data_IF_674544792331
#
_entry.id   IF_674544792331
#
_cell.length_a   1.000
_cell.length_b   1.000
_cell.length_c   1.000
_cell.angle_alpha   90.00
_cell.angle_beta   90.00
_cell.angle_gamma   90.00
#
_symmetry.space_group_name_H-M   'P 1'
#
loop_
_entity.id
_entity.type
_entity.pdbx_description
1 polymer ?
#
# COMPACT_ATOMS: atom_id res chain seq x y z
N UNK A 1 -4.66 -4.79 -5.67
CA UNK A 1 -4.44 -3.42 -6.11
C UNK A 1 -3.71 -3.82 -7.50
N UNK A 2 -2.61 -4.22 -7.09
CA UNK A 2 -1.37 -4.63 -9.00
C UNK A 2 -2.48 -5.65 -9.53
N UNK A 3 -3.35 -6.23 -9.74
CA UNK A 3 -4.42 -7.31 -10.17
C UNK A 3 -5.24 -5.89 -11.19
N UNK A 4 -5.83 -5.50 -10.52
CA UNK A 4 -6.71 -4.24 -11.20
C UNK A 4 -5.92 -3.27 -11.90
N UNK A 5 -4.79 -3.41 -11.93
CA UNK A 5 -3.99 -2.03 -12.89
C UNK A 5 -3.79 -2.92 -14.34
N UNK A 6 -3.56 -4.16 -13.90
CA UNK A 6 -3.04 -5.21 -14.82
C UNK A 6 -4.43 -5.64 -15.94
N UNK A 7 -5.69 -5.16 -15.34
CA UNK A 7 -7.00 -5.08 -16.12
C UNK A 7 -6.57 -3.60 -17.30
N UNK A 8 -6.71 -2.95 -16.16
CA UNK A 8 -6.70 -1.12 -17.10
C UNK A 8 -6.03 -1.26 -17.96
N UNK A 9 -4.91 -1.83 -18.45
CA UNK A 9 -3.44 -1.98 -19.48
C UNK A 9 -3.83 -3.26 -20.54
N UNK A 10 -5.04 -3.53 -20.49
CA UNK A 10 -5.54 -4.57 -21.70
C UNK A 10 -4.61 -5.90 -21.73
N UNK A 11 -3.97 -6.36 -20.48
CA UNK A 11 -3.24 -7.67 -20.60
C UNK A 11 -4.59 -8.24 -20.70
N UNK A 12 -4.80 -9.42 -21.72
CA UNK A 12 -5.61 -10.61 -21.80
C UNK A 12 -6.23 -11.28 -20.74
N UNK A 13 -7.23 -10.85 -20.20
CA UNK A 13 -8.10 -12.01 -19.37
C UNK A 13 -9.62 -12.29 -19.47
N UNK A 14 -9.36 -13.35 -20.57
CA UNK A 14 -10.94 -13.92 -20.94
C UNK A 14 -12.05 -13.78 -20.29
N UNK A 15 -11.98 -13.24 -19.12
CA UNK A 15 -12.96 -13.41 -18.07
C UNK A 15 -13.67 -11.80 -17.82
N UNK A 16 -12.47 -10.53 -17.99
CA UNK A 16 -13.32 -9.31 -17.67
C UNK A 16 -13.26 -8.34 -19.07
N UNK A 17 -14.82 -7.50 -18.92
CA UNK A 17 -14.87 -6.90 -20.66
C UNK A 17 -13.51 -6.24 -20.98
N UNK A 18 -13.76 -5.63 -22.17
CA UNK A 18 -12.60 -5.44 -22.44
C UNK A 18 -12.74 -3.90 -22.55
N UNK A 19 -11.65 -3.22 -22.91
CA UNK A 19 -12.22 -1.00 -23.28
C UNK A 19 -12.58 -0.65 -21.86
N UNK A 20 -12.52 -1.48 -20.75
CA UNK A 20 -12.44 -0.74 -19.56
C UNK A 20 -11.96 0.76 -19.40
N UNK A 21 -12.90 1.57 -19.27
CA UNK A 21 -12.87 3.44 -18.80
C UNK A 21 -13.25 2.88 -16.86
N UNK A 22 -13.47 2.10 -16.81
CA UNK A 22 -13.49 2.66 -15.00
C UNK A 22 -13.61 1.15 -13.61
N UNK A 23 -13.11 1.03 -12.90
CA UNK A 23 -13.21 0.10 -11.73
C UNK A 23 -13.15 0.20 -10.94
N UNK A 24 -14.81 0.16 -9.94
CA UNK A 24 -15.05 0.61 -8.44
C UNK A 24 -15.16 -0.79 -7.93
N UNK A 25 -14.85 -0.42 -6.27
CA UNK A 25 -14.65 -1.48 -5.68
C UNK A 25 -15.77 -1.34 -4.74
N UNK A 26 -17.17 -2.03 -5.23
CA UNK A 26 -18.27 -1.65 -4.27
C UNK A 26 -18.39 -2.29 -2.66
N UNK A 27 -17.74 -3.19 -2.78
CA UNK A 27 -17.45 -3.81 -1.29
C UNK A 27 -16.27 -5.21 -0.74
N UNK A 28 -15.89 -4.41 -0.08
CA UNK A 28 -14.89 -6.03 0.46
C UNK A 28 -15.31 -6.65 1.84
N UNK A 29 -15.21 -7.84 1.59
CA UNK A 29 -15.40 -8.60 3.22
C UNK A 29 -13.83 -9.69 3.37
N UNK A 30 -13.06 -9.64 4.51
CA UNK A 30 -12.34 -10.41 4.69
C UNK A 30 -12.62 -11.52 5.45
N UNK A 31 -12.85 -12.93 4.95
CA UNK A 31 -13.36 -14.35 5.74
C UNK A 31 -12.09 -15.16 6.31
N UNK A 32 -12.27 -15.56 7.36
CA UNK A 32 -10.85 -16.37 7.84
C UNK A 32 -11.70 -18.07 7.63
N UNK A 33 -11.23 -18.86 6.80
CA UNK A 33 -11.19 -20.04 7.07
C UNK A 33 -10.24 -20.99 7.43
N UNK A 34 -9.50 -22.33 7.96
CA UNK A 34 -9.08 -22.82 8.97
C UNK A 34 -7.74 -22.55 8.20
N UNK A 35 -7.61 -22.77 6.99
CA UNK A 35 -6.19 -22.83 6.75
C UNK A 35 -5.78 -21.50 6.05
N UNK A 36 -6.75 -20.62 5.07
CA UNK A 36 -6.89 -19.42 4.55
C UNK A 36 -7.67 -18.54 4.57
N UNK A 37 -7.33 -16.98 4.07
CA UNK A 37 -7.64 -16.00 4.26
C UNK A 37 -8.83 -15.67 2.74
N UNK A 38 -9.78 -15.44 2.99
CA UNK A 38 -10.82 -15.41 1.65
C UNK A 38 -11.35 -13.43 1.79
N UNK A 39 -10.51 -12.76 0.67
CA UNK A 39 -11.10 -11.19 0.47
C UNK A 39 -12.04 -11.69 -0.38
N UNK A 40 -13.46 -11.20 -0.02
CA UNK A 40 -14.45 -11.32 -0.93
C UNK A 40 -14.40 -9.82 -1.58
N UNK A 41 -14.70 -9.71 -2.80
CA UNK A 41 -14.68 -8.67 -3.26
C UNK A 41 -16.04 -8.05 -4.51
N UNK A 42 -16.60 -7.29 -4.17
CA UNK A 42 -17.99 -6.80 -5.18
C UNK A 42 -17.22 -5.55 -6.23
N UNK A 43 -17.18 -5.73 -7.36
CA UNK A 43 -16.23 -4.55 -8.15
C UNK A 43 -17.19 -4.27 -9.74
N UNK A 44 -17.47 -3.02 -9.75
CA UNK A 44 -18.06 -2.53 -10.81
C UNK A 44 -17.32 -2.09 -11.93
N UNK A 45 -17.25 -2.84 -13.09
CA UNK A 45 -16.03 -2.35 -14.35
C UNK A 45 -17.06 -1.91 -15.42
N UNK A 46 -16.90 -0.62 -15.64
CA UNK A 46 -17.46 0.08 -16.90
C UNK A 46 -16.66 0.41 -17.31
N UNK A 47 -17.33 -0.42 -19.05
CA UNK A 47 -16.44 -0.56 -20.09
C UNK A 47 -17.04 -0.06 -21.68
N UNK A 48 -16.59 0.38 -22.51
CA UNK A 48 -17.15 1.22 -23.77
C UNK A 48 -17.24 -0.32 -24.84
N UNK A 49 -18.74 -0.34 -25.27
CA UNK A 49 -19.15 -1.54 -26.02
C UNK A 49 -19.69 -0.75 -27.02
N UNK A 50 -19.68 -1.07 -28.46
CA UNK A 50 -20.26 -0.50 -29.60
C UNK A 50 -21.07 0.99 -29.18
N UNK A 51 -19.75 1.77 -28.68
CA UNK A 51 -19.94 3.45 -28.67
C UNK A 51 -20.88 3.84 -27.30
N UNK A 52 -20.95 2.61 -26.38
CA UNK A 52 -22.09 2.96 -25.37
C UNK A 52 -21.08 2.94 -23.96
N UNK A 53 -21.58 3.10 -23.06
CA UNK A 53 -20.82 2.42 -21.64
C UNK A 53 -21.27 1.96 -21.31
N UNK A 54 -21.30 0.53 -20.94
CA UNK A 54 -22.04 -0.75 -20.30
C UNK A 54 -21.04 -1.01 -19.11
N UNK A 55 -21.68 -1.68 -17.89
CA UNK A 55 -21.29 -2.24 -16.54
C UNK A 55 -21.68 -3.22 -16.47
N UNK A 56 -20.56 -3.78 -15.62
CA UNK A 56 -20.32 -4.95 -15.43
C UNK A 56 -20.46 -5.64 -14.20
N UNK A 57 -21.31 -6.19 -12.82
CA UNK A 57 -20.59 -6.30 -11.39
C UNK A 57 -19.88 -7.83 -11.86
N UNK A 58 -18.95 -7.60 -10.76
CA UNK A 58 -18.29 -9.59 -10.69
C UNK A 58 -17.96 -9.23 -9.15
N UNK A 59 -18.06 -11.00 -8.73
CA UNK A 59 -18.13 -10.63 -7.30
C UNK A 59 -16.64 -11.65 -7.54
N UNK A 60 -15.43 -11.69 -7.12
CA UNK A 60 -14.62 -12.21 -6.61
C UNK A 60 -13.74 -12.83 -4.92
N UNK A 61 -13.32 -14.02 -4.87
CA UNK A 61 -12.38 -14.57 -4.11
C UNK A 61 -11.38 -13.98 -4.12
N UNK A 62 -10.40 -13.19 -3.58
CA UNK A 62 -9.05 -13.55 -3.62
C UNK A 62 -8.43 -14.49 -2.25
N UNK A 63 -8.02 -15.69 -2.78
CA UNK A 63 -7.53 -16.63 -1.75
C UNK A 63 -6.09 -16.87 -1.40
N UNK A 64 -5.95 -16.63 -0.39
CA UNK A 64 -4.26 -16.57 0.40
C UNK A 64 -4.28 -17.43 1.48
N UNK A 65 -2.89 -17.27 1.21
CA UNK A 65 -2.59 -18.87 2.84
C UNK A 65 -1.49 -17.83 3.01
N UNK A 66 -1.61 -17.64 4.02
CA UNK A 66 -0.46 -16.90 5.55
C UNK A 66 1.03 -17.61 5.81
N UNK A 67 0.41 -19.40 5.38
CA UNK A 67 1.39 -20.67 5.80
C UNK A 67 2.67 -20.62 4.92
N UNK A 68 2.58 -20.03 3.71
CA UNK A 68 3.06 -20.11 2.29
C UNK A 68 3.97 -18.78 2.07
N UNK A 69 5.41 -19.09 1.93
CA UNK A 69 5.96 -18.05 1.45
C UNK A 69 5.57 -16.84 0.29
N UNK A 70 4.60 -18.09 -0.82
CA UNK A 70 3.87 -17.34 -1.65
C UNK A 70 3.06 -16.91 -1.14
N UNK A 71 2.12 -16.07 -0.17
CA UNK A 71 1.10 -15.71 0.60
C UNK A 71 -0.59 -15.90 -0.68
N UNK A 72 -0.10 -15.66 -2.21
CA UNK A 72 -1.75 -15.53 -2.90
C UNK A 72 -1.81 -16.79 -3.60
N UNK A 73 -2.68 -17.24 -3.28
CA UNK A 73 -3.25 -18.70 -3.73
C UNK A 73 -3.61 -18.61 -5.08
N UNK A 74 -5.18 -18.00 -5.10
CA UNK A 74 -5.94 -17.63 -6.39
C UNK A 74 -6.86 -17.10 -6.13
N UNK A 75 -7.50 -16.74 -7.46
CA UNK A 75 -8.92 -15.83 -7.51
C UNK A 75 -9.70 -16.28 -8.35
N UNK A 76 -10.79 -17.11 -7.20
CA UNK A 76 -12.02 -17.69 -7.89
C UNK A 76 -12.74 -16.47 -8.18
N UNK A 77 -13.79 -16.62 -8.96
CA UNK A 77 -15.01 -15.75 -9.48
C UNK A 77 -16.24 -16.39 -9.22
N UNK A 78 -16.99 -15.67 -8.42
CA UNK A 78 -18.18 -16.47 -7.61
C UNK A 78 -19.14 -16.16 -9.14
N UNK A 79 -19.67 -15.05 -9.50
CA UNK A 79 -20.74 -14.74 -9.94
C UNK A 79 -19.94 -13.21 -11.12
N UNK A 80 -20.62 -13.25 -12.21
CA UNK A 80 -20.51 -11.74 -13.57
C UNK A 80 -21.84 -12.11 -13.90
N UNK A 81 -22.39 -10.58 -13.30
CA UNK A 81 -23.47 -10.12 -14.06
C UNK A 81 -23.22 -8.83 -14.69
N UNK A 82 -24.09 -8.38 -15.91
CA UNK A 82 -24.36 -7.31 -16.49
C UNK A 82 -25.26 -6.73 -16.03
N UNK A 83 -25.40 -5.55 -15.56
CA UNK A 83 -25.79 -4.28 -14.80
C UNK A 83 -26.75 -2.84 -15.84
N UNK A 84 -27.84 -2.75 -15.79
CA UNK A 84 -28.20 -1.42 -16.16
C UNK A 84 -26.95 -0.20 -15.61
N UNK A 85 -27.36 0.38 -16.54
CA UNK A 85 -26.49 1.44 -16.66
C UNK A 85 -26.62 2.39 -15.41
N UNK A 86 -26.10 2.00 -14.12
CA UNK A 86 -25.39 2.95 -13.17
C UNK A 86 -24.81 4.26 -13.20
N UNK A 87 -25.13 5.17 -12.77
CA UNK A 87 -24.53 6.86 -12.96
C UNK A 87 -23.35 6.47 -12.64
N UNK A 88 -22.90 7.16 -14.06
CA UNK A 88 -21.08 7.19 -14.23
C UNK A 88 -20.45 7.34 -12.93
N UNK A 89 -19.72 6.59 -12.35
CA UNK A 89 -18.73 6.48 -10.88
C UNK A 89 -17.73 7.63 -11.20
N UNK A 90 -17.51 8.07 -10.13
CA UNK A 90 -15.91 8.56 -10.18
C UNK A 90 -14.70 7.73 -10.68
N UNK A 91 -14.33 8.58 -12.08
CA UNK A 91 -13.41 7.91 -12.66
C UNK A 91 -12.56 7.14 -11.80
N UNK A 92 -12.18 5.74 -12.12
CA UNK A 92 -11.28 5.33 -11.74
C UNK A 92 -9.76 6.27 -11.68
N UNK A 93 -9.26 6.69 -10.60
CA UNK A 93 -8.20 7.43 -10.36
C UNK A 93 -7.19 6.40 -10.28
N UNK A 94 -6.28 5.79 -11.56
CA UNK A 94 -5.41 4.97 -11.68
C UNK A 94 -4.21 5.33 -10.61
N UNK A 95 -3.83 6.64 -10.54
CA UNK A 95 -2.88 7.38 -9.39
C UNK A 95 -3.05 7.11 -8.32
N UNK A 96 -3.88 7.24 -7.73
CA UNK A 96 -4.33 6.80 -6.49
C UNK A 96 -4.05 5.59 -5.83
N UNK A 97 -4.85 4.62 -6.73
CA UNK A 97 -4.35 3.05 -6.14
C UNK A 97 -2.92 2.69 -6.44
N UNK A 98 -2.20 3.45 -7.37
CA UNK A 98 -1.04 3.21 -7.75
C UNK A 98 -0.20 3.75 -5.79
N UNK A 99 -0.47 4.77 -5.87
CA UNK A 99 0.36 5.57 -4.37
C UNK A 99 0.06 4.64 -3.68
N UNK A 100 -1.29 4.21 -3.28
CA UNK A 100 -1.72 2.89 -2.11
C UNK A 100 -0.96 1.80 -2.19
N UNK A 101 -0.89 1.44 -3.60
CA UNK A 101 0.39 0.08 -4.06
C UNK A 101 1.71 0.37 -3.27
N UNK A 102 2.34 1.34 -3.84
CA UNK A 102 3.27 2.06 -3.20
C UNK A 102 3.25 2.25 -1.95
N UNK A 103 2.52 2.45 -1.16
CA UNK A 103 2.63 2.87 0.46
C UNK A 103 2.44 1.14 1.08
N UNK A 104 1.26 0.32 0.73
CA UNK A 104 1.56 -0.57 1.06
C UNK A 104 2.62 -1.85 1.04
N UNK A 105 3.11 -1.55 -0.24
CA UNK A 105 4.40 -2.22 -0.55
C UNK A 105 5.33 -2.11 0.45
N UNK A 106 5.36 -1.01 0.84
CA UNK A 106 6.39 -0.21 1.31
C UNK A 106 6.57 -0.19 2.90
N UNK A 107 5.35 -0.19 3.54
CA UNK A 107 5.29 -0.56 4.66
C UNK A 107 5.44 -2.07 5.00
N UNK A 108 5.22 -3.06 3.93
CA UNK A 108 6.02 -4.49 4.17
C UNK A 108 7.25 -4.53 4.00
N UNK A 109 7.68 -3.74 3.03
CA UNK A 109 9.49 -3.34 3.19
C UNK A 109 10.23 -3.07 4.61
N UNK A 110 9.29 -2.40 5.26
CA UNK A 110 9.90 -1.88 6.26
C UNK A 110 9.48 -3.10 7.52
N UNK A 111 8.22 -3.95 7.51
CA UNK A 111 7.96 -4.95 8.05
C UNK A 111 9.35 -6.12 7.61
N UNK A 112 10.40 -5.88 7.00
CA UNK A 112 10.98 -6.91 6.48
C UNK A 112 10.55 -7.63 5.28
N UNK A 113 9.94 -7.57 4.67
CA UNK A 113 9.65 -7.74 3.49
C UNK A 113 10.07 -7.48 2.20
N UNK A 114 11.70 -7.93 2.04
CA UNK A 114 12.80 -7.40 0.72
C UNK A 114 12.51 -7.07 -0.49
N UNK A 115 11.95 -8.28 -0.65
CA UNK A 115 11.75 -9.12 -2.10
C UNK A 115 10.64 -8.26 -2.84
N UNK A 116 10.23 -7.12 -2.37
CA UNK A 116 9.61 -5.80 -3.08
C UNK A 116 10.03 -4.95 -3.66
N UNK A 117 11.44 -4.81 -3.17
CA UNK A 117 11.99 -3.49 -3.62
C UNK A 117 13.97 -4.23 -4.10
N UNK A 118 13.89 -5.21 -4.04
CA UNK A 118 15.48 -5.21 -4.43
C UNK A 118 15.37 -5.06 -5.52
N UNK A 119 17.12 -3.94 -4.99
CA UNK A 119 17.84 -3.17 -6.22
C UNK A 119 17.57 -1.81 -6.87
N UNK A 120 16.27 -1.30 -6.14
CA UNK A 120 15.60 -0.07 -6.64
C UNK A 120 15.78 1.46 -5.23
N UNK A 121 16.36 0.75 -4.33
CA UNK A 121 16.11 1.90 -3.36
C UNK A 121 17.62 2.33 -2.92
N UNK A 122 18.69 1.39 -2.74
CA UNK A 122 20.02 1.60 -2.30
C UNK A 122 20.69 2.65 -1.99
N UNK A 123 20.26 3.72 -3.09
CA UNK A 123 20.91 4.71 -3.37
C UNK A 123 20.15 6.34 -2.63
N UNK A 124 18.61 5.74 -1.95
CA UNK A 124 17.79 6.92 -1.22
C UNK A 124 18.46 7.18 -0.21
N UNK A 125 18.73 8.69 -0.38
CA UNK A 125 19.48 9.30 0.97
C UNK A 125 17.72 9.57 2.13
N UNK A 126 18.55 8.98 3.78
CA UNK A 126 17.53 9.00 4.45
C UNK A 126 17.79 9.47 5.72
N UNK A 127 16.51 10.78 5.94
CA UNK A 127 16.68 11.46 7.28
C UNK A 127 16.06 10.86 8.48
N UNK A 128 16.24 10.41 9.49
CA UNK A 128 15.38 9.77 10.28
C UNK A 128 15.97 10.97 11.71
N UNK A 129 14.56 11.56 12.56
CA UNK A 129 14.54 11.96 13.51
C UNK A 129 13.58 11.41 14.81
N UNK A 130 14.01 11.27 15.75
CA UNK A 130 13.71 10.47 16.90
C UNK A 130 13.53 11.81 18.27
N UNK A 131 12.61 12.94 18.20
CA UNK A 131 12.58 13.44 19.78
C UNK A 131 13.84 14.57 18.92
N UNK A 132 14.70 14.79 19.89
CA UNK A 132 16.10 15.67 19.61
C UNK A 132 17.61 15.08 18.74
N UNK A 133 16.83 13.76 18.70
CA UNK A 133 18.10 12.73 18.04
C UNK A 133 17.93 13.01 16.38
N UNK A 134 18.68 13.38 15.68
CA UNK A 134 18.64 13.25 14.28
C UNK A 134 19.67 12.40 13.58
N UNK A 135 19.45 11.53 12.59
CA UNK A 135 20.42 11.11 11.48
C UNK A 135 20.29 11.13 9.77
N UNK A 136 21.19 11.40 9.62
CA UNK A 136 20.99 11.55 7.80
C UNK A 136 22.29 10.56 7.25
N UNK A 137 21.70 9.26 6.06
CA UNK A 137 22.48 8.33 5.82
C UNK A 137 21.76 7.84 4.82
N UNK A 138 22.19 6.26 4.54
CA UNK A 138 21.68 5.37 3.36
C UNK A 138 19.97 5.05 4.05
N UNK A 139 19.23 4.94 3.41
CA UNK A 139 18.30 3.65 3.62
C UNK A 139 18.45 2.89 4.79
N UNK A 140 19.50 1.67 4.48
CA UNK A 140 20.19 0.88 4.90
C UNK A 140 20.54 0.73 6.13
N UNK A 141 20.92 2.03 6.62
CA UNK A 141 21.96 2.66 7.82
C UNK A 141 20.82 3.31 8.59
N UNK A 142 20.19 3.77 7.91
CA UNK A 142 18.78 4.51 8.81
C UNK A 142 17.86 3.75 9.30
N UNK A 143 17.46 2.70 8.83
CA UNK A 143 16.62 1.60 9.32
C UNK A 143 17.28 0.67 10.45
N UNK A 144 18.68 0.64 9.90
CA UNK A 144 19.69 0.02 11.02
C UNK A 144 19.29 0.69 12.83
N UNK A 145 19.35 2.18 12.23
CA UNK A 145 19.26 3.44 13.60
C UNK A 145 17.92 3.09 13.99
N UNK A 146 16.67 2.75 13.04
CA UNK A 146 15.10 2.91 13.32
C UNK A 146 15.32 1.69 14.48
N UNK A 147 15.75 0.37 14.04
CA UNK A 147 15.75 -0.66 14.77
C UNK A 147 16.37 -0.85 16.58
N UNK A 148 17.55 0.22 16.35
CA UNK A 148 18.55 0.41 17.49
C UNK A 148 17.63 1.50 18.19
N UNK A 149 16.75 2.18 17.84
CA UNK A 149 16.00 3.33 18.14
C UNK A 149 14.31 2.63 19.33
N UNK A 150 13.57 1.83 18.11
CA UNK A 150 12.67 1.42 18.24
C UNK A 150 12.15 0.47 19.00
N UNK A 151 13.53 -0.61 18.03
CA UNK A 151 13.01 -1.84 18.67
C UNK A 151 12.28 -2.92 17.15
N UNK A 152 11.24 -4.08 17.36
CA UNK A 152 10.72 -4.89 16.56
C UNK A 152 9.16 -4.64 16.70
N UNK A 153 8.45 -4.08 15.37
CA UNK A 153 7.32 -4.35 15.31
C UNK A 153 7.17 -3.80 14.04
N UNK A 154 5.24 -3.61 14.10
CA UNK A 154 4.60 -3.36 12.52
C UNK A 154 3.99 -2.33 12.34
N UNK A 155 4.38 -2.19 10.62
CA UNK A 155 3.78 -0.32 10.83
C UNK A 155 2.73 -0.86 9.87
N UNK A 156 1.76 0.31 10.44
CA UNK A 156 0.32 0.61 10.07
C UNK A 156 0.25 1.69 9.13
N UNK A 157 -0.38 1.97 8.02
CA UNK A 157 -0.96 3.18 7.50
C UNK A 157 -1.95 3.58 8.13
N UNK A 158 -2.14 5.18 8.53
CA UNK A 158 -2.65 5.40 8.80
C UNK A 158 -3.52 6.56 7.77
N UNK A 159 -2.84 7.60 7.03
CA UNK A 159 -2.95 8.23 6.02
C UNK A 159 -2.17 8.40 5.38
N UNK A 160 -2.50 8.66 3.72
CA UNK A 160 -1.51 8.98 2.70
C UNK A 160 -1.64 10.63 1.88
N UNK A 161 -0.98 11.40 1.87
CA UNK A 161 -1.10 12.64 0.69
C UNK A 161 -0.68 12.18 -0.39
N UNK A 162 -0.57 13.17 -1.27
CA UNK A 162 0.50 13.00 -2.64
C UNK A 162 0.72 14.33 -3.09
N UNK A 163 1.68 15.05 -3.42
CA UNK A 163 1.81 16.21 -3.46
C UNK A 163 2.49 15.91 -5.02
N UNK A 164 2.05 16.64 -5.77
CA UNK A 164 2.83 16.52 -7.54
C UNK A 164 3.55 17.89 -7.48
N UNK A 165 4.60 17.23 -7.67
CA UNK A 165 5.59 18.69 -7.88
C UNK A 165 5.92 19.07 -8.86
N UNK A 166 6.29 18.09 -9.90
CA UNK A 166 6.22 18.13 -11.50
C UNK A 166 5.69 17.05 -12.26
N UNK A 167 5.97 17.06 -13.75
CA UNK A 167 5.27 15.83 -14.32
C UNK A 167 5.88 14.41 -13.78
N UNK A 168 7.18 14.60 -13.66
CA UNK A 168 7.97 13.70 -13.45
C UNK A 168 8.45 13.49 -11.97
N UNK A 169 8.03 14.27 -10.99
CA UNK A 169 8.73 14.41 -9.79
C UNK A 169 6.67 14.66 -8.96
N UNK A 170 7.33 13.43 -7.87
CA UNK A 170 6.00 13.32 -6.60
C UNK A 170 6.57 13.25 -5.51
N UNK A 171 5.63 13.44 -3.93
CA UNK A 171 5.92 13.67 -2.89
C UNK A 171 5.02 12.69 -2.08
N UNK A 172 5.11 11.34 -1.55
CA UNK A 172 4.44 11.09 -0.34
C UNK A 172 4.62 10.99 0.79
N UNK A 173 3.16 11.79 1.19
CA UNK A 173 3.42 12.12 3.06
C UNK A 173 2.66 10.15 3.35
N UNK A 174 3.26 10.24 4.27
CA UNK A 174 2.36 8.76 5.12
C UNK A 174 2.73 9.26 6.44
N UNK A 175 1.39 9.20 6.92
CA UNK A 175 1.41 8.99 8.77
C UNK A 175 1.12 7.70 8.80
N UNK A 176 2.07 6.91 9.39
CA UNK A 176 2.54 5.51 10.06
C UNK A 176 1.82 5.35 11.58
N UNK A 177 0.96 4.30 11.82
CA UNK A 177 1.13 3.73 13.43
C UNK A 177 2.38 2.64 13.28
N UNK A 178 3.23 2.62 14.39
CA UNK A 178 4.11 1.93 14.64
C UNK A 178 3.52 0.89 15.83
N UNK A 179 3.84 -0.29 16.18
CA UNK A 179 3.40 -1.21 17.49
C UNK A 179 4.23 -2.05 17.17
N UNK A 180 4.77 -2.28 18.71
CA UNK A 180 5.99 -3.21 18.58
C UNK A 180 6.62 -3.33 19.93
N UNK A 181 7.64 -4.04 20.02
CA UNK A 181 8.19 -4.67 21.70
C UNK A 181 9.87 -3.86 21.07
N UNK A 182 9.87 -2.65 21.77
CA UNK A 182 10.89 -1.65 22.26
C UNK A 182 12.06 -2.38 22.23
N UNK A 183 13.30 -1.53 22.14
CA UNK A 183 15.04 -2.59 22.42
C UNK A 183 15.15 -2.20 24.01
N UNK A 184 13.84 -2.25 25.04
CA UNK A 184 14.15 -2.37 26.11
C UNK A 184 12.98 -3.31 26.98
N UNK A 185 12.47 -4.21 26.07
CA UNK A 185 11.54 -5.19 26.07
C UNK A 185 10.19 -4.52 26.40
N UNK A 186 9.82 -3.50 25.92
CA UNK A 186 8.50 -3.19 26.66
C UNK A 186 7.53 -3.21 24.86
N UNK A 187 6.24 -2.91 25.24
CA UNK A 187 5.52 -2.89 24.46
C UNK A 187 5.10 -1.60 24.09
N UNK A 188 5.60 -0.79 22.49
CA UNK A 188 5.50 0.47 22.36
C UNK A 188 4.59 -0.01 20.95
N UNK A 189 4.36 2.09 21.29
CA UNK A 189 3.30 2.31 20.28
C UNK A 189 3.73 3.57 19.63
N UNK A 190 3.91 4.11 18.38
CA UNK A 190 4.52 5.26 17.86
C UNK A 190 3.87 6.08 16.72
N UNK A 191 3.70 6.80 16.43
CA UNK A 191 3.17 7.41 15.29
C UNK A 191 4.73 8.42 14.17
N UNK A 192 3.87 7.57 13.28
CA UNK A 192 5.74 8.13 12.49
C UNK A 192 4.78 9.22 11.00
N UNK A 193 5.99 10.20 10.72
CA UNK A 193 5.52 10.79 9.72
C UNK A 193 6.88 10.46 8.98
N UNK A 194 6.45 10.25 7.56
CA UNK A 194 7.34 10.23 6.41
C UNK A 194 6.81 10.75 5.48
N UNK A 195 7.99 11.55 4.50
CA UNK A 195 8.36 12.04 3.60
C UNK A 195 8.81 11.42 2.76
N UNK A 196 8.39 11.07 1.21
CA UNK A 196 9.03 10.38 0.52
C UNK A 196 9.23 10.89 -0.97
N UNK A 197 10.26 11.15 -1.44
CA UNK A 197 10.28 12.41 -2.59
C UNK A 197 10.98 11.21 -3.35
N UNK A 198 10.03 10.82 -4.99
CA UNK A 198 9.98 9.77 -5.82
C UNK A 198 10.28 10.79 -6.94
N UNK A 199 10.82 10.32 -7.76
CA UNK A 199 10.99 10.21 -9.76
C UNK A 199 10.67 9.42 -10.34
N UNK A 200 9.59 9.50 -11.12
CA UNK A 200 9.40 8.84 -12.39
C UNK A 200 9.75 8.22 -13.38
N UNK A 201 10.45 6.97 -13.90
CA UNK A 201 11.33 6.44 -14.29
C UNK A 201 10.52 6.07 -15.88
N UNK A 202 11.35 6.11 -17.04
CA UNK A 202 10.87 5.06 -18.11
C UNK A 202 10.42 3.63 -17.80
N UNK A 203 9.40 3.64 -18.53
CA UNK A 203 8.47 2.51 -18.51
C UNK A 203 7.30 2.53 -17.07
N UNK A 204 7.10 3.81 -16.67
CA UNK A 204 6.35 4.03 -15.63
C UNK A 204 6.69 3.87 -13.96
N UNK A 205 7.98 3.15 -13.63
CA UNK A 205 8.40 2.96 -12.67
C UNK A 205 8.79 3.87 -11.37
N UNK A 206 8.83 3.94 -10.52
CA UNK A 206 9.43 5.44 -9.22
C UNK A 206 10.69 4.86 -8.89
N UNK A 207 11.41 5.49 -9.04
CA UNK A 207 13.07 6.16 -8.15
C UNK A 207 12.51 6.60 -6.91
N UNK A 208 13.23 5.83 -5.64
CA UNK A 208 12.95 6.81 -4.32
C UNK A 208 14.50 7.55 -4.88
N UNK A 209 13.65 9.19 -4.09
CA UNK A 209 14.98 10.24 -4.13
C UNK A 209 15.60 10.45 -2.86
N UNK A 210 14.85 10.40 -1.84
CA UNK A 210 14.76 10.89 -0.25
C UNK A 210 13.95 10.51 0.44
N UNK A 211 13.75 10.17 1.64
CA UNK A 211 13.38 10.15 2.62
C UNK A 211 13.58 11.14 3.69
N UNK A 212 12.27 11.24 4.78
CA UNK A 212 12.31 12.43 6.03
C UNK A 212 11.39 11.51 6.50
N UNK A 213 12.10 10.50 7.72
CA UNK A 213 11.18 10.47 8.95
C UNK A 213 11.22 11.29 10.23
N UNK A 214 10.05 11.37 10.40
CA UNK A 214 10.35 12.41 11.79
C UNK A 214 9.04 11.43 13.00
N UNK A 215 9.30 10.25 13.90
CA UNK A 215 8.90 9.92 15.09
C UNK A 215 7.73 11.49 15.75
N UNK A 216 6.61 11.26 15.37
CA UNK A 216 5.88 12.86 15.85
C UNK A 216 4.64 12.81 17.53
N UNK A 217 5.44 11.17 18.34
CA UNK A 217 4.79 10.91 19.48
C UNK A 217 5.95 9.58 20.48
N UNK A 218 6.59 9.63 20.96
CA UNK A 218 6.93 9.04 21.94
C UNK A 218 6.76 7.40 22.32
N UNK A 219 6.52 6.74 22.29
CA UNK A 219 6.09 5.49 22.99
C UNK A 219 5.31 5.37 24.27
N UNK A 220 4.39 5.35 24.12
CA UNK A 220 2.91 5.36 24.98
C UNK A 220 3.53 4.16 26.31
N UNK A 221 4.07 3.30 26.45
CA UNK A 221 4.96 1.87 27.11
C UNK A 221 5.34 2.95 28.50
N UNK A 222 5.86 4.45 28.61
CA UNK A 222 6.10 5.61 29.52
C UNK A 222 4.70 5.77 30.44
N UNK A 223 4.00 6.10 29.62
CA UNK A 223 2.72 6.93 29.70
C UNK A 223 1.63 6.41 30.56
N UNK A 224 1.23 4.85 30.55
CA UNK A 224 0.46 3.85 31.72
C UNK A 224 0.68 4.48 33.06
N UNK A 225 1.93 5.31 33.74
CA UNK A 225 2.06 5.88 34.99
C UNK A 225 1.99 7.05 35.40
N UNK A 226 1.31 7.45 34.09
CA UNK A 226 0.97 8.74 33.85
C UNK A 226 -0.52 9.35 34.17
N UNK A 227 -1.62 8.18 33.81
CA UNK A 227 -3.11 8.26 34.13
C UNK A 227 -3.40 7.32 34.68
N UNK A 228 -3.01 8.02 36.25
CA UNK A 228 -3.62 7.20 37.29
C UNK A 228 -4.98 8.06 37.41
#
# INVERSE_FOLDING_TARGET
MGWYDKLMNNKHTNNYPDNIQSIQIIDTQLNKNKEHFILVTQVHFNYLHNQQIKTKQINENFVFDLNKNNNFIKIDRLESKEIDTISTPSTFDKDHYQYRNFAYKWLAYLNGNTALFENKINNAKHQLQIGAKQYQGTLSAALSKHKEWMGVGQYLLRSIEVIKNTKDSLRIVLIIRWNGITNKGKLGIAKIEQTVDMKKEMGGNYQLLNIKERLLLPDMGAWDKLTC
#
